data_IF_648568800123
#
_entry.id   IF_648568800123
#
_cell.length_a   1.000
_cell.length_b   1.000
_cell.length_c   1.000
_cell.angle_alpha   90.00
_cell.angle_beta   90.00
_cell.angle_gamma   90.00
#
_symmetry.space_group_name_H-M   'P 1'
#
loop_
_entity.id
_entity.type
_entity.pdbx_description
1 polymer ?
#
# COMPACT_ATOMS: atom_id res chain seq x y z
N UNK A 1 -20.43 32.86 -12.60
CA UNK A 1 -19.57 31.91 -10.91
C UNK A 1 -19.69 33.16 -10.57
N UNK A 2 -20.51 32.96 -9.44
CA UNK A 2 -20.78 33.89 -8.77
C UNK A 2 -19.52 33.68 -7.24
N UNK A 3 -18.50 34.35 -6.95
CA UNK A 3 -17.08 34.75 -5.86
C UNK A 3 -18.09 34.00 -4.71
N UNK A 4 -17.91 33.09 -4.02
CA UNK A 4 -17.78 32.72 -2.72
C UNK A 4 -16.99 33.86 -1.89
N UNK A 5 -17.46 34.59 -1.46
CA UNK A 5 -16.61 35.40 0.34
C UNK A 5 -16.44 34.37 0.95
N UNK A 6 -14.85 33.92 1.04
CA UNK A 6 -14.47 34.14 2.16
C UNK A 6 -14.19 34.95 3.54
N UNK A 7 -15.49 34.35 4.35
CA UNK A 7 -15.93 34.93 5.45
C UNK A 7 -15.15 34.12 6.89
N UNK A 8 -14.28 33.46 6.73
CA UNK A 8 -14.15 32.15 7.62
C UNK A 8 -12.48 32.69 8.45
N UNK A 9 -11.62 33.12 7.65
CA UNK A 9 -10.48 33.49 7.93
C UNK A 9 -9.78 34.16 9.49
N UNK A 10 -10.89 34.68 9.92
CA UNK A 10 -10.40 35.46 11.43
C UNK A 10 -10.74 34.24 12.64
N UNK A 11 -11.84 33.34 12.53
CA UNK A 11 -12.33 32.51 13.64
C UNK A 11 -11.39 31.22 13.80
N UNK A 12 -11.27 31.13 12.12
CA UNK A 12 -9.82 29.81 11.92
C UNK A 12 -8.73 30.51 12.87
N UNK A 13 -7.95 31.55 12.42
CA UNK A 13 -6.83 31.77 13.07
C UNK A 13 -6.98 32.10 14.75
N UNK A 14 -8.14 32.15 15.44
CA UNK A 14 -8.31 31.99 16.67
C UNK A 14 -8.30 30.87 17.52
N UNK A 15 -9.35 29.83 16.37
CA UNK A 15 -9.29 28.55 17.23
C UNK A 15 -7.64 27.54 16.87
N UNK A 16 -7.13 27.86 15.62
CA UNK A 16 -5.89 27.49 15.96
C UNK A 16 -5.00 27.67 16.80
N UNK A 17 -5.30 28.86 17.31
CA UNK A 17 -4.53 29.67 18.41
C UNK A 17 -4.73 29.17 19.75
N UNK A 18 -6.03 28.60 20.05
CA UNK A 18 -6.32 27.97 21.18
C UNK A 18 -5.94 26.60 21.23
N UNK A 19 -5.91 25.57 20.17
CA UNK A 19 -5.29 24.45 20.06
C UNK A 19 -4.03 24.46 19.60
N UNK A 20 -3.29 25.56 19.47
CA UNK A 20 -1.92 25.88 19.37
C UNK A 20 -1.39 25.76 20.94
N UNK A 21 -1.84 26.60 21.86
CA UNK A 21 -1.82 26.41 23.17
C UNK A 21 -2.23 25.39 24.15
N UNK A 22 -3.70 24.35 23.75
CA UNK A 22 -3.64 23.35 24.10
C UNK A 22 -2.39 22.20 24.00
N UNK A 23 -2.11 22.41 22.91
CA UNK A 23 -0.91 21.18 22.40
C UNK A 23 0.10 21.52 23.18
N UNK A 24 0.80 22.97 23.28
CA UNK A 24 1.56 23.11 24.01
C UNK A 24 1.70 22.76 24.98
N UNK A 25 0.51 22.74 26.16
CA UNK A 25 0.16 22.32 27.75
C UNK A 25 0.05 20.79 27.93
N UNK A 26 -0.76 20.80 27.06
CA UNK A 26 -0.36 18.59 26.68
C UNK A 26 0.61 18.06 25.99
N UNK A 27 1.58 18.52 25.72
CA UNK A 27 2.93 18.02 25.27
C UNK A 27 3.62 17.22 26.27
N UNK A 28 3.94 17.55 27.55
CA UNK A 28 4.56 16.71 28.51
C UNK A 28 3.50 15.11 28.67
N UNK A 29 2.19 15.76 28.35
CA UNK A 29 0.92 14.86 29.13
C UNK A 29 1.16 13.48 27.68
N UNK A 30 1.07 13.87 26.85
CA UNK A 30 1.25 13.49 25.53
C UNK A 30 2.39 12.53 25.23
N UNK A 31 3.95 12.97 25.23
CA UNK A 31 5.40 12.72 25.42
C UNK A 31 4.99 11.11 26.65
N UNK A 32 4.36 11.31 27.45
CA UNK A 32 4.59 10.17 28.54
C UNK A 32 3.55 9.09 28.05
N UNK A 33 2.54 9.36 27.67
CA UNK A 33 1.38 8.73 26.78
C UNK A 33 2.24 7.28 25.92
N UNK A 34 2.49 8.51 24.96
CA UNK A 34 3.45 7.95 23.52
C UNK A 34 4.05 6.45 24.38
N UNK A 35 5.12 7.13 24.91
CA UNK A 35 6.31 6.78 25.20
C UNK A 35 5.80 5.44 26.03
N UNK A 36 5.04 5.39 27.46
CA UNK A 36 4.20 4.14 27.65
C UNK A 36 3.71 3.45 26.96
N UNK A 37 2.33 3.73 25.78
CA UNK A 37 1.66 3.02 25.02
C UNK A 37 3.02 2.33 23.61
N UNK A 38 3.58 2.97 23.04
CA UNK A 38 5.05 1.90 22.03
C UNK A 38 5.84 1.73 22.68
N UNK A 39 6.36 2.20 23.86
CA UNK A 39 7.50 1.73 24.45
C UNK A 39 8.75 1.90 24.43
N UNK A 40 8.67 3.39 23.58
CA UNK A 40 9.96 3.96 23.56
C UNK A 40 11.13 4.36 24.60
N UNK A 41 11.86 4.42 24.56
CA UNK A 41 12.96 4.63 25.71
C UNK A 41 12.81 6.52 25.40
N UNK A 42 13.76 6.97 25.89
CA UNK A 42 13.36 8.40 26.00
C UNK A 42 14.91 8.90 24.43
N UNK A 43 15.94 8.36 23.95
CA UNK A 43 16.59 8.11 23.07
C UNK A 43 15.55 7.93 22.01
N UNK A 44 14.92 6.64 21.77
CA UNK A 44 13.84 6.46 20.58
C UNK A 44 12.92 7.39 20.35
N UNK A 45 12.16 8.20 21.42
CA UNK A 45 10.97 9.01 21.46
C UNK A 45 11.97 10.36 20.66
N UNK A 46 13.27 10.83 21.14
CA UNK A 46 13.81 12.33 20.64
C UNK A 46 14.25 11.80 19.12
N UNK A 47 14.50 10.73 18.95
CA UNK A 47 15.16 10.28 17.53
C UNK A 47 13.45 10.62 16.65
N UNK A 48 12.65 10.25 17.24
CA UNK A 48 11.06 10.18 16.51
C UNK A 48 10.85 11.67 16.14
N UNK A 49 11.22 12.44 17.32
CA UNK A 49 10.48 13.89 16.92
C UNK A 49 11.44 14.28 16.19
N UNK A 50 12.74 14.45 16.63
CA UNK A 50 13.45 15.30 15.49
C UNK A 50 13.02 14.38 14.12
N UNK A 51 12.88 13.39 13.66
CA UNK A 51 12.04 12.76 12.15
C UNK A 51 10.29 13.37 11.71
N UNK A 52 9.79 14.09 12.62
CA UNK A 52 8.70 15.06 12.51
C UNK A 52 7.02 13.83 12.21
N UNK A 53 7.63 12.61 12.39
CA UNK A 53 6.40 12.15 12.52
C UNK A 53 5.01 12.28 13.43
N UNK A 54 5.55 12.49 14.50
CA UNK A 54 4.85 12.82 16.04
C UNK A 54 4.05 13.74 16.11
N UNK A 55 4.67 14.88 14.59
CA UNK A 55 3.80 15.93 14.70
C UNK A 55 2.35 15.70 14.17
N UNK A 56 2.07 14.65 13.29
CA UNK A 56 1.07 14.23 13.10
C UNK A 56 -0.03 14.35 14.01
N UNK A 57 0.20 13.95 15.20
CA UNK A 57 -0.24 13.36 16.22
C UNK A 57 -0.46 14.52 17.50
N UNK A 58 -0.88 15.69 17.15
CA UNK A 58 -1.43 16.71 17.89
C UNK A 58 -2.79 16.51 18.47
N UNK A 59 -2.88 17.08 19.39
CA UNK A 59 -4.59 16.90 19.93
C UNK A 59 -5.65 17.39 19.27
N UNK A 60 -5.77 18.29 18.05
CA UNK A 60 -6.63 18.43 16.54
C UNK A 60 -7.26 17.15 16.38
N UNK A 61 -6.23 16.41 15.69
CA UNK A 61 -5.93 15.29 14.85
C UNK A 61 -6.70 14.04 15.40
N UNK A 62 -6.10 14.32 17.10
CA UNK A 62 -6.90 13.45 17.75
C UNK A 62 -8.61 13.29 18.07
N UNK A 63 -9.29 14.47 17.40
CA UNK A 63 -10.72 14.79 17.47
C UNK A 63 -11.58 13.92 16.10
N UNK A 64 -10.64 13.23 15.28
CA UNK A 64 -11.21 13.44 13.70
C UNK A 64 -10.74 11.70 13.62
N UNK A 65 -11.88 11.80 12.30
CA UNK A 65 -11.43 10.28 11.75
C UNK A 65 -11.35 10.38 10.78
N UNK A 66 -10.14 9.37 10.10
CA UNK A 66 -10.06 9.16 8.69
C UNK A 66 -11.33 8.16 8.09
N UNK A 67 -11.77 8.46 6.86
CA UNK A 67 -13.16 7.67 6.67
C UNK A 67 -12.78 7.54 5.54
N UNK A 68 -13.17 5.79 5.26
CA UNK A 68 -13.51 5.59 4.16
C UNK A 68 -14.41 5.06 3.74
N UNK A 69 -15.05 6.17 2.51
CA UNK A 69 -16.59 5.61 2.47
C UNK A 69 -17.06 4.67 1.69
N UNK A 70 -17.57 3.81 0.96
CA UNK A 70 -17.88 3.44 0.02
C UNK A 70 -18.72 3.95 -1.20
N UNK A 71 -18.47 4.95 -2.10
CA UNK A 71 -19.10 5.66 -3.06
C UNK A 71 -19.71 4.53 -4.49
N UNK A 72 -19.23 3.41 -4.31
CA UNK A 72 -19.57 2.29 -5.48
C UNK A 72 -19.13 1.05 -5.40
N UNK A 73 -20.19 0.39 -4.93
CA UNK A 73 -19.91 -1.25 -4.47
C UNK A 73 -21.10 -2.08 -5.58
N UNK A 74 -20.02 -2.50 -6.37
CA UNK A 74 -20.96 -4.03 -6.68
C UNK A 74 -20.44 -5.44 -6.60
N UNK A 75 -21.21 -5.98 -5.83
CA UNK A 75 -21.20 -7.51 -5.90
C UNK A 75 -19.84 -7.67 -5.13
N UNK A 76 -20.07 -6.73 -4.01
CA UNK A 76 -18.36 -6.93 -3.09
C UNK A 76 -18.72 -7.71 -1.87
N UNK A 77 -18.37 -9.18 -1.49
CA UNK A 77 -18.26 -9.90 -0.75
C UNK A 77 -18.29 -9.73 0.53
N UNK A 78 -17.17 -8.30 1.03
CA UNK A 78 -17.10 -7.88 2.18
C UNK A 78 -18.23 -6.83 2.94
N UNK A 79 -19.31 -7.03 1.76
CA UNK A 79 -20.46 -6.46 2.17
C UNK A 79 -20.15 -4.50 2.31
N UNK A 80 -19.16 -3.80 1.67
CA UNK A 80 -18.89 -2.76 1.72
C UNK A 80 -19.39 -1.90 1.35
N UNK A 81 -21.23 -1.29 1.32
CA UNK A 81 -22.06 -0.58 0.84
C UNK A 81 -22.06 0.82 1.26
N UNK A 82 -23.04 1.55 0.08
CA UNK A 82 -22.71 3.03 0.79
C UNK A 82 -23.54 3.10 2.01
N UNK A 83 -23.25 4.13 2.76
CA UNK A 83 -23.64 4.30 4.34
C UNK A 83 -23.20 3.20 5.33
N UNK A 84 -22.11 2.54 4.79
CA UNK A 84 -21.16 1.42 5.54
C UNK A 84 -19.62 1.49 5.82
N UNK A 85 -19.21 2.54 5.56
CA UNK A 85 -17.36 3.52 6.22
C UNK A 85 -16.93 2.65 6.84
N UNK A 86 -15.60 2.70 6.52
CA UNK A 86 -14.32 1.74 7.33
C UNK A 86 -14.08 3.52 8.01
N UNK A 87 -13.87 3.38 9.53
CA UNK A 87 -13.37 4.31 10.22
C UNK A 87 -12.24 3.96 10.39
N UNK A 88 -11.27 4.51 10.50
CA UNK A 88 -9.55 4.77 11.26
C UNK A 88 -9.66 6.01 12.35
N UNK A 89 -8.73 5.70 13.28
CA UNK A 89 -8.25 7.04 14.02
C UNK A 89 -7.03 7.85 13.64
N UNK A 90 -7.01 8.68 14.16
CA UNK A 90 -5.83 9.73 13.16
C UNK A 90 -4.41 9.12 13.26
N UNK A 91 -3.98 7.68 13.69
CA UNK A 91 -3.40 7.24 13.14
C UNK A 91 -3.10 6.10 12.11
N UNK A 92 -4.38 6.14 11.82
CA UNK A 92 -4.47 4.90 10.95
C UNK A 92 -5.35 3.91 11.27
N UNK A 93 -5.30 3.60 12.62
CA UNK A 93 -6.11 2.32 12.93
C UNK A 93 -7.14 2.41 12.67
N UNK A 94 -7.71 0.93 12.31
CA UNK A 94 -9.00 0.48 11.91
C UNK A 94 -9.88 0.73 13.28
N UNK A 95 -10.97 1.52 13.61
CA UNK A 95 -12.38 1.67 14.42
C UNK A 95 -13.16 0.58 14.39
N UNK A 96 -12.42 -0.84 14.93
CA UNK A 96 -13.48 -2.22 15.29
C UNK A 96 -15.15 -2.03 15.05
N UNK A 97 -15.77 -1.42 16.31
CA UNK A 97 -16.59 -1.15 16.88
C UNK A 97 -17.44 -0.38 15.85
N UNK A 98 -17.07 0.62 14.93
CA UNK A 98 -17.34 1.76 13.91
C UNK A 98 -17.19 0.78 12.32
N UNK A 99 -16.72 -0.25 12.16
CA UNK A 99 -16.52 -0.80 10.89
C UNK A 99 -17.57 -2.12 10.65
N UNK A 100 -17.45 -2.58 9.38
CA UNK A 100 -18.22 -3.73 9.26
C UNK A 100 -17.41 -5.27 9.84
N UNK A 101 -18.37 -6.14 10.17
CA UNK A 101 -17.69 -7.14 10.98
C UNK A 101 -16.67 -8.24 9.86
N UNK A 102 -17.13 -8.28 8.77
CA UNK A 102 -16.11 -8.58 7.76
C UNK A 102 -15.24 -7.34 6.60
N UNK A 103 -14.15 -7.59 7.07
CA UNK A 103 -13.09 -6.47 6.28
C UNK A 103 -12.41 -6.87 5.17
N UNK A 104 -12.52 -6.99 4.10
CA UNK A 104 -12.00 -7.53 2.62
C UNK A 104 -10.32 -6.59 2.59
N UNK A 105 -9.32 -7.67 2.78
CA UNK A 105 -8.48 -7.31 2.53
C UNK A 105 -7.43 -6.50 1.27
N UNK A 106 -8.77 -7.19 0.21
CA UNK A 106 -8.54 -6.74 -1.30
C UNK A 106 -8.86 -5.22 -1.21
N UNK A 107 -9.61 -4.53 -0.58
CA UNK A 107 -10.09 -3.27 -0.10
C UNK A 107 -9.34 -2.28 0.80
N UNK A 108 -9.03 -3.13 1.68
CA UNK A 108 -8.38 -2.51 3.12
C UNK A 108 -6.93 -1.98 2.52
N UNK A 109 -6.22 -2.97 1.85
CA UNK A 109 -5.27 -2.72 1.48
C UNK A 109 -4.54 -1.39 0.45
N UNK A 110 -5.79 -0.78 -0.06
CA UNK A 110 -5.51 -0.11 -1.28
C UNK A 110 -5.61 1.24 -0.41
N UNK A 111 -6.49 1.51 0.77
CA UNK A 111 -6.26 2.45 1.45
C UNK A 111 -5.07 3.30 1.94
N UNK A 112 -4.16 2.55 2.45
CA UNK A 112 -2.95 2.92 2.81
C UNK A 112 -2.10 3.93 1.97
N UNK A 113 -2.07 3.65 0.41
CA UNK A 113 -0.94 5.20 -0.08
C UNK A 113 -2.10 6.31 0.25
N UNK A 114 -3.33 6.42 0.69
CA UNK A 114 -3.77 7.57 0.48
C UNK A 114 -4.22 7.93 2.27
N UNK A 115 -3.69 6.91 2.81
CA UNK A 115 -3.48 7.43 5.00
C UNK A 115 -2.10 8.57 4.87
N UNK A 116 -1.29 8.30 3.88
CA UNK A 116 -0.18 9.00 3.59
C UNK A 116 -0.61 10.50 3.06
N UNK A 117 -1.17 10.44 2.29
CA UNK A 117 -1.64 11.77 1.46
C UNK A 117 -2.35 12.73 2.66
N UNK A 118 -3.23 11.97 3.54
CA UNK A 118 -3.69 12.10 5.17
C UNK A 118 -2.74 13.25 5.90
N UNK A 119 -1.95 11.97 6.01
CA UNK A 119 -0.89 12.24 7.02
C UNK A 119 -0.21 14.10 6.57
N UNK A 120 0.45 13.81 5.04
CA UNK A 120 1.01 14.59 4.42
C UNK A 120 0.36 16.37 4.71
N UNK A 121 -1.00 15.97 4.11
CA UNK A 121 -1.72 17.07 4.39
C UNK A 121 -1.98 17.65 6.22
N UNK A 122 -1.62 16.89 6.79
CA UNK A 122 -2.38 17.38 7.99
C UNK A 122 -0.82 17.87 8.70
N UNK A 123 -0.06 17.89 8.30
CA UNK A 123 1.47 18.12 8.81
C UNK A 123 2.24 19.75 7.89
N UNK A 124 1.30 19.75 7.08
CA UNK A 124 1.12 20.64 6.27
C UNK A 124 0.18 21.99 6.53
N UNK A 125 -0.17 21.58 7.82
CA UNK A 125 -1.30 22.39 8.26
C UNK A 125 -2.75 22.57 6.85
N UNK A 126 -2.83 21.35 5.99
CA UNK A 126 -3.68 21.84 5.30
C UNK A 126 -5.24 20.62 5.53
N UNK A 127 -6.27 20.96 4.81
CA UNK A 127 -7.54 20.33 5.13
C UNK A 127 -7.26 19.10 4.23
N UNK A 128 -6.90 17.83 4.88
CA UNK A 128 -7.04 16.46 3.81
C UNK A 128 -8.42 16.33 2.89
N UNK A 129 -9.61 16.77 3.46
CA UNK A 129 -10.67 16.43 2.52
C UNK A 129 -10.52 17.36 1.16
N UNK A 130 -8.96 17.99 0.92
CA UNK A 130 -8.76 18.58 -0.20
C UNK A 130 -7.68 17.94 -0.98
N UNK A 131 -7.74 16.47 -0.69
CA UNK A 131 -6.91 15.79 -1.66
C UNK A 131 -7.30 15.44 -2.94
N UNK A 132 -6.58 15.39 -3.81
CA UNK A 132 -6.77 15.43 -4.95
C UNK A 132 -6.88 13.40 -5.39
N UNK A 133 -5.98 12.86 -4.38
CA UNK A 133 -6.12 11.06 -4.91
C UNK A 133 -6.96 11.02 -3.69
N UNK A 134 -8.38 11.30 -3.74
CA UNK A 134 -9.30 10.82 -2.16
C UNK A 134 -10.52 9.58 -2.93
N UNK A 135 -9.66 9.16 -3.77
CA UNK A 135 -10.65 7.80 -4.38
C UNK A 135 -10.13 6.65 -4.58
N UNK A 136 -10.01 5.47 -4.11
CA UNK A 136 -9.12 4.03 -4.67
C UNK A 136 -10.45 3.25 -4.85
N UNK A 137 -10.27 1.99 -5.81
CA UNK A 137 -10.78 0.74 -6.21
C UNK A 137 -10.19 0.28 -5.09
N UNK A 138 -10.38 -1.29 -4.74
CA UNK A 138 -10.18 -2.45 -4.26
C UNK A 138 -9.36 -3.02 -5.57
N UNK A 139 -8.45 -4.23 -5.24
CA UNK A 139 -7.49 -4.71 -6.40
C UNK A 139 -8.91 -5.65 -7.40
N UNK A 140 -10.51 -6.00 -6.71
CA UNK A 140 -11.20 -6.95 -7.44
C UNK A 140 -11.93 -5.95 -8.66
N UNK A 141 -11.74 -6.74 -10.11
CA UNK A 141 -12.58 -5.48 -11.05
C UNK A 141 -13.87 -6.07 -11.43
N UNK A 142 -14.51 -6.97 -10.19
CA UNK A 142 -15.77 -7.31 -10.77
C UNK A 142 -16.36 -8.69 -11.35
N UNK A 143 -17.55 -8.79 -11.34
CA UNK A 143 -18.03 -10.02 -11.87
C UNK A 143 -17.50 -10.04 -13.50
N UNK A 144 -18.33 -8.59 -14.28
CA UNK A 144 -17.42 -9.05 -15.76
C UNK A 144 -16.31 -9.23 -16.22
N UNK A 145 -15.61 -9.06 -15.38
CA UNK A 145 -14.08 -8.92 -15.60
C UNK A 145 -13.39 -11.03 -15.01
N UNK A 146 -14.78 -11.67 -14.15
CA UNK A 146 -14.49 -12.63 -13.96
C UNK A 146 -13.73 -13.01 -12.11
N UNK A 147 -14.11 -11.39 -11.42
CA UNK A 147 -14.06 -11.04 -10.47
C UNK A 147 -15.01 -11.63 -9.00
N UNK A 148 -14.91 -10.88 -8.30
CA UNK A 148 -16.00 -11.67 -7.27
C UNK A 148 -17.02 -10.24 -7.13
N UNK A 149 -16.28 -9.19 -7.14
CA UNK A 149 -17.06 -7.85 -6.87
C UNK A 149 -16.26 -6.60 -6.95
N UNK A 150 -16.93 -5.47 -6.85
CA UNK A 150 -15.64 -4.45 -7.23
C UNK A 150 -15.94 -3.40 -6.22
N UNK A 151 -15.03 -2.49 -5.29
CA UNK A 151 -15.31 -1.46 -4.42
C UNK A 151 -14.79 -0.31 -4.65
N UNK A 152 -14.92 0.81 -4.57
CA UNK A 152 -14.74 2.38 -5.17
C UNK A 152 -14.70 3.13 -3.66
N UNK A 153 -13.84 3.22 -2.79
CA UNK A 153 -13.49 4.09 -1.61
C UNK A 153 -13.72 5.43 -1.91
N UNK A 154 -14.30 6.34 -1.34
CA UNK A 154 -13.60 7.87 -1.19
C UNK A 154 -13.45 8.15 0.58
N UNK A 155 -12.16 8.55 0.33
CA UNK A 155 -11.43 9.29 1.58
C UNK A 155 -11.78 10.37 2.21
N UNK A 156 -12.06 10.68 3.26
CA UNK A 156 -12.36 12.24 4.40
C UNK A 156 -12.47 12.19 5.35
N UNK A 157 -11.95 13.40 5.87
CA UNK A 157 -12.07 13.49 7.34
C UNK A 157 -13.25 14.20 7.70
N UNK A 158 -13.62 13.80 9.03
CA UNK A 158 -14.62 13.48 9.98
C UNK A 158 -14.29 13.74 11.25
N UNK A 159 -14.96 14.51 11.80
CA UNK A 159 -14.95 15.16 13.63
C UNK A 159 -16.01 13.89 13.89
N UNK A 160 -15.10 13.59 15.09
CA UNK A 160 -15.48 12.40 15.72
C UNK A 160 -16.77 13.41 16.90
N UNK A 161 -17.65 12.51 16.91
CA UNK A 161 -19.03 12.69 18.30
C UNK A 161 -18.08 12.79 19.50
N UNK A 162 -18.64 13.81 20.63
CA UNK A 162 -17.99 13.70 21.97
C UNK A 162 -17.44 12.41 22.57
N UNK A 163 -18.77 10.86 22.87
CA UNK A 163 -18.86 10.46 23.38
C UNK A 163 -17.26 9.17 22.35
N UNK A 164 -17.13 9.14 21.15
CA UNK A 164 -15.84 8.73 20.76
C UNK A 164 -14.80 9.30 20.87
N UNK A 165 -14.48 10.85 21.08
CA UNK A 165 -13.74 11.05 21.45
C UNK A 165 -13.05 10.85 23.17
N UNK A 166 -14.22 11.02 23.61
CA UNK A 166 -13.98 9.96 25.38
C UNK A 166 -13.50 8.96 25.20
N UNK A 167 -14.28 8.29 24.36
CA UNK A 167 -13.56 6.63 24.02
C UNK A 167 -12.44 6.44 23.90
N UNK A 168 -11.79 6.78 22.73
CA UNK A 168 -10.54 7.07 22.61
C UNK A 168 -9.44 7.82 23.36
N UNK A 169 -9.43 8.97 24.25
CA UNK A 169 -8.65 9.36 25.15
C UNK A 169 -8.93 8.37 26.81
N UNK A 170 -10.41 7.38 26.56
CA UNK A 170 -9.82 6.99 27.65
C UNK A 170 -8.96 5.08 27.41
N UNK A 171 -8.69 5.50 26.07
CA UNK A 171 -7.98 4.10 25.79
C UNK A 171 -6.81 4.27 25.69
N UNK A 172 -6.15 5.73 26.24
CA UNK A 172 -4.90 6.02 26.01
C UNK A 172 -4.57 6.50 28.32
N UNK A 173 -5.70 6.69 28.98
CA UNK A 173 -4.98 7.13 29.67
C UNK A 173 -4.76 6.44 30.85
N UNK A 174 -4.62 4.63 30.32
CA UNK A 174 -3.48 3.60 31.58
C UNK A 174 -2.48 3.82 31.37
N UNK A 175 -2.20 4.27 29.94
CA UNK A 175 -0.32 5.43 29.45
C UNK A 175 -0.45 5.83 30.01
N UNK A 176 -0.63 6.82 31.11
CA UNK A 176 -0.28 8.12 31.87
C UNK A 176 0.52 7.17 33.12
N UNK A 177 -0.01 6.32 33.34
CA UNK A 177 0.09 5.43 34.63
C UNK A 177 1.06 4.18 34.21
N UNK A 178 0.69 3.58 33.31
CA UNK A 178 1.48 1.91 33.39
C UNK A 178 1.74 2.03 32.06
N UNK A 179 3.62 1.54 31.60
CA UNK A 179 3.93 1.32 30.59
C UNK A 179 3.23 -0.37 29.73
N UNK A 180 3.35 -0.24 28.66
CA UNK A 180 2.94 -1.12 27.87
C UNK A 180 4.26 -2.17 27.40
N UNK A 181 4.23 -3.10 28.37
CA UNK A 181 5.36 -4.06 28.25
C UNK A 181 5.25 -5.42 26.98
N UNK A 182 4.22 -4.72 26.25
CA UNK A 182 3.85 -5.62 25.05
C UNK A 182 4.47 -4.92 23.94
N UNK A 183 4.60 -3.72 23.78
CA UNK A 183 4.69 -2.93 23.00
C UNK A 183 6.31 -3.11 22.41
N UNK A 184 7.17 -3.50 23.63
CA UNK A 184 8.34 -4.38 23.25
C UNK A 184 8.20 -5.95 23.33
N UNK A 185 8.76 -6.35 22.03
CA UNK A 185 8.69 -7.67 22.12
C UNK A 185 10.40 -7.82 21.07
N UNK A 186 10.76 -8.76 21.58
CA UNK A 186 12.04 -9.64 20.66
C UNK A 186 11.97 -9.93 19.50
N UNK A 187 12.51 -9.34 18.30
CA UNK A 187 12.34 -9.95 17.10
C UNK A 187 12.98 -11.01 16.84
N UNK A 188 11.78 -12.31 17.40
CA UNK A 188 12.16 -13.24 17.25
C UNK A 188 12.45 -13.81 15.74
N UNK A 189 12.04 -13.19 14.97
CA UNK A 189 12.11 -13.49 13.27
C UNK A 189 13.35 -13.55 13.53
N UNK A 190 14.22 -12.22 13.39
CA UNK A 190 15.91 -12.04 13.64
C UNK A 190 16.76 -12.96 14.16
N UNK A 191 16.10 -13.37 15.57
CA UNK A 191 16.76 -14.51 16.35
C UNK A 191 17.30 -16.36 15.93
N UNK A 192 15.65 -16.13 15.04
CA UNK A 192 15.26 -17.58 14.74
C UNK A 192 16.15 -17.45 13.14
N UNK A 193 16.51 -16.66 12.76
CA UNK A 193 16.45 -16.50 10.89
C UNK A 193 18.51 -17.12 11.11
N UNK A 194 18.41 -18.36 10.03
CA UNK A 194 19.76 -18.80 10.14
C UNK A 194 20.89 -17.75 8.97
N UNK A 195 22.27 -17.83 9.93
CA UNK A 195 22.93 -16.92 9.45
C UNK A 195 24.07 -17.61 8.88
N UNK A 196 24.34 -19.12 9.23
CA UNK A 196 25.42 -19.64 8.39
C UNK A 196 24.43 -20.93 7.80
N UNK A 197 25.45 -21.78 7.23
CA UNK A 197 25.23 -23.18 6.61
C UNK A 197 24.51 -23.58 5.33
N UNK A 198 23.97 -22.15 4.54
CA UNK A 198 24.14 -22.24 3.44
C UNK A 198 25.07 -22.94 2.66
N UNK A 199 24.56 -22.88 0.60
CA UNK A 199 25.53 -23.81 0.02
C UNK A 199 26.54 -22.91 -0.43
N UNK A 200 28.01 -23.17 -1.42
CA UNK A 200 28.49 -22.11 -1.98
C UNK A 200 27.73 -21.54 -2.84
N UNK A 201 27.85 -19.93 -2.95
CA UNK A 201 27.50 -19.17 -3.82
C UNK A 201 27.69 -19.47 -5.39
N UNK A 202 26.48 -19.87 -6.17
CA UNK A 202 26.83 -19.95 -8.04
C UNK A 202 27.40 -18.89 -8.05
N UNK A 203 27.79 -18.33 -9.66
CA UNK A 203 29.02 -17.51 -10.33
C UNK A 203 27.82 -15.98 -10.35
N UNK A 204 26.08 -16.07 -10.85
CA UNK A 204 25.77 -15.88 -10.02
C UNK A 204 25.19 -15.08 -8.89
N UNK A 205 25.47 -15.80 -8.54
CA UNK A 205 24.83 -15.23 -6.84
C UNK A 205 25.81 -14.05 -6.22
N UNK A 206 27.44 -14.84 -6.58
CA UNK A 206 28.36 -13.89 -6.41
C UNK A 206 28.30 -13.09 -7.11
N UNK A 207 27.90 -12.60 -8.35
CA UNK A 207 27.53 -11.32 -8.78
C UNK A 207 26.98 -10.18 -8.30
N UNK A 208 25.94 -11.01 -6.84
CA UNK A 208 25.25 -10.05 -6.59
C UNK A 208 25.95 -9.18 -5.51
N UNK A 209 24.91 -7.49 -5.45
CA UNK A 209 25.87 -6.75 -4.81
C UNK A 209 25.30 -6.62 -3.43
N UNK A 210 26.04 -7.70 -2.73
CA UNK A 210 26.16 -8.14 -1.29
C UNK A 210 27.45 -8.43 -1.09
N UNK A 211 27.86 -7.94 0.27
CA UNK A 211 29.09 -7.96 1.23
C UNK A 211 29.58 -9.48 1.11
N UNK A 212 30.48 -10.14 1.62
CA UNK A 212 30.65 -11.18 1.75
C UNK A 212 29.84 -11.69 2.71
N UNK A 213 30.05 -11.38 4.05
CA UNK A 213 29.62 -11.81 5.30
C UNK A 213 27.70 -11.69 4.78
N UNK A 214 27.26 -10.70 4.05
CA UNK A 214 25.66 -10.44 4.24
C UNK A 214 25.28 -11.63 3.26
N UNK A 215 26.20 -12.18 2.18
CA UNK A 215 26.20 -13.30 1.10
C UNK A 215 25.77 -14.51 2.06
N UNK A 216 26.56 -14.85 2.83
CA UNK A 216 26.66 -15.92 3.60
C UNK A 216 25.31 -15.99 4.63
N UNK A 217 25.39 -14.77 4.77
CA UNK A 217 24.01 -15.06 5.72
C UNK A 217 22.73 -14.85 5.18
N UNK A 218 22.75 -14.16 4.14
CA UNK A 218 21.53 -14.64 2.92
C UNK A 218 21.26 -15.95 2.17
N UNK A 219 22.65 -16.68 2.14
CA UNK A 219 22.22 -17.78 1.53
C UNK A 219 22.15 -19.56 2.89
N UNK A 220 22.33 -18.93 4.26
CA UNK A 220 21.76 -19.30 5.03
C UNK A 220 20.72 -20.22 4.99
N UNK A 221 19.57 -19.34 4.29
CA UNK A 221 18.10 -19.79 4.27
C UNK A 221 17.73 -19.96 3.31
N UNK A 222 17.02 -21.58 3.16
CA UNK A 222 16.85 -22.44 1.80
C UNK A 222 15.78 -21.68 0.85
N UNK A 223 14.98 -20.93 1.82
CA UNK A 223 13.90 -20.01 0.78
C UNK A 223 14.29 -19.04 0.24
N UNK A 224 15.93 -18.43 0.96
CA UNK A 224 16.22 -17.47 0.14
C UNK A 224 17.06 -17.66 -1.05
N UNK A 225 17.98 -18.97 -0.65
CA UNK A 225 18.86 -19.72 -2.35
C UNK A 225 17.40 -19.61 -2.87
N UNK A 226 16.73 -20.62 -2.83
CA UNK A 226 15.55 -20.77 -3.55
C UNK A 226 14.93 -19.81 -4.38
N UNK A 227 14.52 -18.79 -4.33
CA UNK A 227 14.70 -17.41 -5.11
C UNK A 227 15.77 -17.44 -5.87
N UNK A 228 16.86 -17.27 -5.51
CA UNK A 228 18.06 -16.99 -6.08
C UNK A 228 18.23 -18.16 -7.08
N UNK A 229 18.14 -19.06 -6.83
CA UNK A 229 18.12 -20.51 -7.92
C UNK A 229 17.06 -19.95 -8.95
N UNK A 230 16.15 -19.77 -8.51
CA UNK A 230 14.84 -19.27 -9.20
C UNK A 230 15.54 -18.33 -10.24
N UNK A 231 15.45 -17.00 -9.68
CA UNK A 231 16.27 -16.27 -10.39
C UNK A 231 17.25 -16.06 -11.99
N UNK A 232 18.27 -17.42 -11.52
CA UNK A 232 19.14 -17.56 -11.97
C UNK A 232 18.53 -19.01 -12.92
N UNK A 233 17.70 -19.39 -13.44
CA UNK A 233 17.15 -20.61 -13.82
C UNK A 233 16.41 -20.38 -15.11
N UNK A 234 15.56 -18.71 -14.51
CA UNK A 234 14.53 -18.16 -15.34
C UNK A 234 14.87 -16.63 -15.80
N UNK A 235 16.64 -16.45 -15.89
CA UNK A 235 17.12 -15.50 -16.53
C UNK A 235 16.95 -14.51 -17.60
N UNK A 236 16.60 -15.75 -18.56
CA UNK A 236 15.89 -15.51 -19.70
C UNK A 236 14.18 -15.48 -20.07
N UNK A 237 13.71 -15.60 -18.85
CA UNK A 237 12.31 -15.17 -18.64
C UNK A 237 11.81 -13.65 -18.45
N UNK A 238 10.86 -13.49 -18.91
CA UNK A 238 10.52 -12.17 -18.84
C UNK A 238 8.66 -12.48 -18.13
N UNK A 239 8.67 -11.60 -17.16
CA UNK A 239 6.94 -11.46 -16.22
C UNK A 239 6.74 -10.63 -17.57
N UNK A 240 5.75 -10.45 -18.26
CA UNK A 240 4.84 -9.58 -18.98
C UNK A 240 3.58 -9.36 -18.26
N UNK A 241 3.77 -7.74 -17.95
CA UNK A 241 2.22 -7.24 -17.85
C UNK A 241 1.82 -6.52 -18.98
N UNK A 242 0.68 -7.29 -19.39
CA UNK A 242 -0.23 -6.74 -20.87
C UNK A 242 -0.88 -5.99 -20.59
N UNK A 243 -1.32 -4.40 -20.76
CA UNK A 243 -2.46 -4.12 -21.17
C UNK A 243 -3.73 -4.51 -21.67
N UNK A 244 -4.53 -4.79 -20.82
CA UNK A 244 -5.97 -5.69 -22.41
C UNK A 244 -6.81 -4.25 -21.98
N UNK A 245 -7.10 -3.30 -21.25
CA UNK A 245 -8.18 -2.14 -21.73
C UNK A 245 -7.47 -1.34 -20.97
N UNK A 246 -7.46 0.18 -22.02
CA UNK A 246 -7.04 1.60 -21.42
C UNK A 246 -8.28 2.57 -21.74
N UNK A 247 -8.87 3.14 -20.43
CA UNK A 247 -9.99 4.05 -20.56
C UNK A 247 -9.28 5.15 -20.05
N UNK A 248 -9.15 6.43 -20.54
CA UNK A 248 -8.39 7.65 -20.63
C UNK A 248 -7.48 7.73 -19.44
N UNK A 249 -6.69 7.05 -19.75
CA UNK A 249 -5.26 6.92 -18.95
C UNK A 249 -4.14 8.16 -19.22
N UNK A 250 -4.14 9.11 -18.33
CA UNK A 250 -3.13 9.99 -18.49
C UNK A 250 -1.65 9.75 -18.44
N UNK A 251 -1.68 8.79 -18.06
CA UNK A 251 0.19 8.44 -18.38
C UNK A 251 0.46 7.79 -19.73
N UNK A 252 -0.46 7.80 -21.10
CA UNK A 252 -0.44 7.44 -21.98
C UNK A 252 -0.31 5.95 -22.27
N UNK A 253 -0.40 4.98 -21.09
CA UNK A 253 -0.39 3.49 -21.45
C UNK A 253 -2.05 3.03 -22.34
N UNK A 254 -1.89 2.47 -23.78
CA UNK A 254 -2.72 2.17 -24.26
C UNK A 254 -3.07 0.78 -24.43
N UNK A 255 -4.06 -0.14 -24.71
CA UNK A 255 -4.50 -1.61 -24.66
C UNK A 255 -3.29 -2.46 -25.67
N UNK A 256 -2.54 -3.14 -25.24
CA UNK A 256 -2.02 -3.69 -26.03
C UNK A 256 -0.37 -3.25 -25.41
N UNK A 257 -0.38 -2.18 -24.39
CA UNK A 257 1.16 -2.11 -23.84
C UNK A 257 1.57 -3.21 -23.26
N UNK A 258 3.02 -3.15 -23.31
CA UNK A 258 3.39 -4.55 -22.31
C UNK A 258 4.90 -3.62 -21.39
N UNK A 259 4.45 -4.68 -19.64
CA UNK A 259 5.32 -3.87 -18.87
C UNK A 259 6.69 -5.24 -19.30
N UNK A 260 8.07 -5.62 -18.64
CA UNK A 260 8.78 -6.20 -18.43
C UNK A 260 9.34 -6.10 -17.69
N UNK A 261 8.99 -7.41 -16.48
CA UNK A 261 10.19 -7.66 -15.15
C UNK A 261 10.75 -8.77 -15.70
N UNK A 262 12.01 -8.88 -14.91
CA UNK A 262 12.66 -9.64 -14.92
C UNK A 262 12.38 -10.98 -13.83
N UNK A 263 12.85 -12.67 -13.96
CA UNK A 263 12.90 -12.90 -12.45
C UNK A 263 13.44 -12.67 -11.75
N UNK A 264 13.42 -11.17 -10.93
CA UNK A 264 14.27 -10.77 -10.03
C UNK A 264 13.07 -10.16 -9.62
N UNK A 265 12.03 -9.58 -10.41
CA UNK A 265 11.00 -8.43 -10.22
C UNK A 265 11.57 -7.52 -10.70
N UNK A 266 12.50 -6.83 -11.06
CA UNK A 266 13.13 -5.62 -11.33
C UNK A 266 12.28 -5.30 -12.95
N UNK A 267 11.73 -4.02 -13.17
CA UNK A 267 11.16 -3.00 -14.23
C UNK A 267 12.14 -2.86 -15.27
N UNK A 268 12.33 -3.81 -16.38
CA UNK A 268 12.64 -3.55 -17.22
C UNK A 268 12.53 -2.24 -18.28
N UNK A 269 13.62 -1.32 -18.55
CA UNK A 269 13.45 0.03 -19.59
C UNK A 269 12.52 -0.47 -20.83
N UNK A 270 11.77 0.48 -21.16
CA UNK A 270 10.91 -0.16 -22.46
C UNK A 270 11.56 0.50 -23.52
N UNK A 271 11.97 -0.55 -24.63
CA UNK A 271 12.43 0.38 -25.64
C UNK A 271 11.81 1.91 -26.53
N UNK A 272 10.59 1.43 -26.17
CA UNK A 272 9.13 2.36 -26.63
C UNK A 272 9.86 4.29 -26.26
N UNK A 273 10.61 3.86 -25.06
CA UNK A 273 10.50 5.01 -24.25
C UNK A 273 9.69 5.73 -23.17
N UNK A 274 8.68 4.57 -23.13
CA UNK A 274 7.33 5.25 -22.42
C UNK A 274 7.70 4.65 -20.90
N UNK A 275 7.64 5.47 -20.02
CA UNK A 275 7.65 5.28 -18.52
C UNK A 275 6.57 4.67 -18.14
N UNK A 276 6.65 3.88 -16.86
CA UNK A 276 5.40 2.66 -16.64
C UNK A 276 4.95 3.76 -15.35
N UNK A 277 3.81 3.95 -15.35
CA UNK A 277 2.58 4.39 -13.91
C UNK A 277 2.83 4.16 -12.82
N UNK A 278 3.58 4.09 -11.93
CA UNK A 278 3.44 4.18 -10.13
C UNK A 278 2.07 3.50 -10.06
N UNK A 279 1.46 4.16 -10.36
CA UNK A 279 -0.26 3.58 -9.83
C UNK A 279 -0.06 2.27 -10.47
N UNK A 280 0.15 1.55 -11.61
CA UNK A 280 0.02 0.71 -12.34
C UNK A 280 0.90 -0.36 -11.61
N UNK A 281 2.38 -0.11 -11.63
CA UNK A 281 2.84 -1.03 -11.12
C UNK A 281 2.48 -1.38 -9.38
N UNK A 282 2.14 -0.25 -8.46
CA UNK A 282 1.95 -0.88 -6.95
C UNK A 282 0.66 -1.82 -7.27
N UNK A 283 -0.49 -1.39 -7.88
CA UNK A 283 -1.58 -2.42 -8.14
C UNK A 283 -1.02 -3.98 -9.01
N UNK A 284 0.15 -4.17 -9.49
CA UNK A 284 0.21 -5.53 -10.14
C UNK A 284 1.67 -6.37 -9.70
N UNK A 285 2.26 -5.44 -8.52
CA UNK A 285 3.33 -6.03 -7.59
C UNK A 285 2.86 -7.25 -7.19
N UNK A 286 1.44 -7.57 -6.48
CA UNK A 286 1.14 -8.80 -5.67
C UNK A 286 0.79 -10.01 -6.91
N UNK A 287 0.76 -9.69 -8.36
CA UNK A 287 0.51 -10.49 -9.35
C UNK A 287 1.87 -10.69 -9.81
N UNK A 288 2.77 -10.13 -9.47
CA UNK A 288 4.54 -9.92 -10.04
C UNK A 288 5.09 -11.13 -8.48
N UNK A 289 4.80 -11.31 -7.80
CA UNK A 289 5.13 -11.65 -6.08
C UNK A 289 4.24 -13.11 -6.30
N UNK A 290 3.55 -13.45 -7.01
CA UNK A 290 2.51 -14.84 -7.30
C UNK A 290 4.07 -15.72 -8.27
N UNK A 291 3.99 -14.75 -9.44
CA UNK A 291 4.60 -15.54 -9.62
C UNK A 291 6.36 -15.40 -9.51
N UNK A 292 6.96 -14.93 -9.01
CA UNK A 292 8.11 -15.37 -8.38
C UNK A 292 8.42 -16.28 -7.41
N UNK A 293 6.83 -16.22 -6.60
CA UNK A 293 6.94 -17.54 -5.72
C UNK A 293 6.60 -18.96 -6.32
N UNK A 294 6.10 -19.25 -7.29
CA UNK A 294 5.77 -19.77 -8.40
C UNK A 294 6.96 -20.40 -9.42
N UNK A 295 7.72 -19.63 -9.84
CA UNK A 295 9.52 -19.53 -10.16
C UNK A 295 10.29 -20.10 -8.74
N UNK A 296 10.19 -19.76 -7.59
CA UNK A 296 11.00 -20.56 -6.67
C UNK A 296 10.13 -21.68 -6.26
N UNK A 297 9.08 -22.09 -6.54
CA UNK A 297 8.32 -23.53 -6.08
C UNK A 297 9.08 -24.01 -6.91
N UNK A 298 9.29 -23.67 -8.68
CA UNK A 298 9.63 -24.64 -9.88
C UNK A 298 11.03 -24.85 -9.81
N UNK A 299 11.87 -24.29 -9.01
CA UNK A 299 13.36 -24.73 -9.19
C UNK A 299 13.78 -25.73 -9.77
N UNK A 300 13.04 -26.96 -8.53
CA UNK A 300 13.08 -28.26 -8.69
C UNK A 300 12.62 -28.95 -9.68
N UNK A 301 12.16 -28.50 -10.96
CA UNK A 301 10.86 -29.39 -11.66
C UNK A 301 10.49 -28.47 -13.05
N UNK A 302 8.89 -28.52 -13.57
CA UNK A 302 8.75 -27.72 -14.68
C UNK A 302 7.45 -27.00 -14.15
N UNK A 303 7.11 -25.95 -14.21
CA UNK A 303 5.60 -25.54 -13.70
C UNK A 303 5.21 -24.70 -15.37
N UNK A 304 3.75 -24.68 -15.16
CA UNK A 304 3.12 -23.85 -15.45
C UNK A 304 2.61 -22.49 -15.10
N UNK A 305 3.42 -21.62 -15.55
CA UNK A 305 3.13 -20.11 -14.54
C UNK A 305 1.61 -19.47 -14.92
N UNK A 306 0.71 -19.98 -15.76
CA UNK A 306 -0.44 -19.88 -15.99
C UNK A 306 -1.12 -19.73 -15.08
N UNK A 307 -2.79 -19.55 -14.75
CA UNK A 307 -3.56 -19.73 -13.89
C UNK A 307 -5.13 -18.84 -13.66
N UNK A 308 -5.84 -19.26 -13.27
CA UNK A 308 -7.50 -18.31 -12.73
C UNK A 308 -7.18 -17.22 -12.47
N UNK A 309 -6.26 -17.38 -11.62
CA UNK A 309 -5.69 -16.06 -10.28
C UNK A 309 -5.06 -14.95 -11.93
N UNK A 310 -4.14 -15.44 -12.00
CA UNK A 310 -2.81 -14.79 -12.85
C UNK A 310 -3.62 -14.13 -14.53
N UNK A 311 -4.58 -15.00 -14.27
CA UNK A 311 -5.19 -14.31 -16.59
C UNK A 311 -6.25 -13.19 -15.94
N UNK A 312 -7.01 -13.00 -14.93
CA UNK A 312 -7.93 -12.57 -14.49
C UNK A 312 -7.16 -11.24 -14.46
N UNK A 313 -8.04 -10.18 -15.18
CA UNK A 313 -7.57 -8.68 -15.31
C UNK A 313 -7.63 -7.91 -13.97
N UNK A 314 -6.80 -7.22 -13.70
CA UNK A 314 -6.53 -6.53 -12.66
C UNK A 314 -6.52 -4.97 -12.77
N UNK A 315 -7.09 -4.04 -12.24
CA UNK A 315 -7.10 -2.09 -12.75
C UNK A 315 -5.75 -1.85 -11.89
N UNK A 316 -5.14 -0.65 -12.49
CA UNK A 316 -4.27 -0.10 -11.54
C UNK A 316 -5.08 0.79 -10.47
N UNK A 317 -4.24 1.63 -10.55
CA UNK A 317 -4.78 2.76 -8.77
C UNK A 317 -6.44 2.95 -9.67
N UNK A 318 -5.96 3.98 -10.48
CA UNK A 318 -7.15 4.86 -11.70
C UNK A 318 -8.71 4.22 -10.80
N UNK A 319 -9.72 5.21 -10.69
CA UNK A 319 -10.56 4.62 -10.60
C UNK A 319 -11.57 5.14 -11.61
N UNK A 320 -11.26 4.94 -13.16
CA UNK A 320 -11.68 5.30 -14.02
C UNK A 320 -12.70 6.59 -13.70
N UNK A 321 -13.28 7.95 -15.32
CA UNK A 321 -13.94 8.66 -15.17
C UNK A 321 -16.07 8.00 -14.64
N UNK A 322 -16.13 8.98 -13.98
CA UNK A 322 -15.87 10.25 -13.16
C UNK A 322 -15.39 10.15 -12.51
N UNK A 323 -15.27 9.33 -11.07
CA UNK A 323 -15.03 9.42 -10.09
C UNK A 323 -13.78 9.39 -9.87
N UNK A 324 -12.55 8.75 -10.53
CA UNK A 324 -11.60 8.66 -10.48
C UNK A 324 -10.62 10.06 -10.33
N UNK A 325 -9.30 10.43 -9.90
CA UNK A 325 -8.54 11.14 -10.15
C UNK A 325 -7.92 11.16 -11.38
N UNK A 326 -7.84 9.66 -12.20
CA UNK A 326 -7.37 9.08 -13.42
C UNK A 326 -8.38 8.19 -13.96
N UNK A 327 -8.41 8.24 -15.17
CA UNK A 327 -8.46 7.13 -15.80
C UNK A 327 -7.49 5.81 -15.45
N UNK A 328 -8.55 4.74 -16.19
CA UNK A 328 -8.19 3.41 -15.75
C UNK A 328 -7.63 2.45 -16.92
N UNK A 329 -6.95 1.73 -16.14
CA UNK A 329 -6.08 0.36 -17.35
C UNK A 329 -6.14 -0.87 -16.38
N UNK A 330 -6.54 -2.30 -17.17
CA UNK A 330 -6.51 -3.23 -16.83
C UNK A 330 -5.79 -3.77 -17.42
N UNK A 331 -4.97 -4.94 -16.81
CA UNK A 331 -4.12 -5.90 -17.05
C UNK A 331 -3.86 -7.15 -16.59
N UNK A 332 -3.05 -7.89 -16.78
CA UNK A 332 -3.26 -9.30 -16.80
C UNK A 332 -1.36 -9.55 -17.06
N UNK A 333 -1.13 -10.84 -16.43
CA UNK A 333 0.45 -10.99 -16.36
C UNK A 333 0.36 -12.44 -16.86
N UNK A 334 1.90 -12.44 -17.34
CA UNK A 334 2.21 -13.82 -17.76
C UNK A 334 3.68 -14.24 -17.86
N UNK A 335 3.92 -15.25 -18.06
CA UNK A 335 5.41 -15.34 -18.12
C UNK A 335 5.67 -15.76 -19.86
N UNK A 336 6.79 -15.12 -20.19
CA UNK A 336 7.18 -15.53 -21.51
C UNK A 336 8.88 -15.65 -21.44
N UNK A 337 9.53 -16.60 -22.32
CA UNK A 337 10.72 -17.29 -22.55
C UNK A 337 11.45 -16.05 -23.39
N UNK A 338 12.18 -15.64 -23.46
CA UNK A 338 12.98 -14.38 -24.58
C UNK A 338 13.34 -15.40 -25.48
N UNK A 339 12.89 -15.30 -27.01
CA UNK A 339 13.04 -16.10 -27.99
C UNK A 339 11.65 -16.34 -28.68
N UNK A 340 10.92 -16.78 -27.72
CA UNK A 340 9.52 -17.27 -28.45
C UNK A 340 8.75 -16.34 -28.60
N UNK A 341 8.87 -14.48 -29.35
CA UNK A 341 8.39 -13.70 -29.40
C UNK A 341 8.47 -13.56 -31.10
N UNK A 342 9.38 -14.65 -31.57
CA UNK A 342 9.48 -14.43 -33.17
C UNK A 342 8.86 -15.12 -34.29
N UNK A 343 7.58 -16.20 -33.15
CA UNK A 343 7.24 -17.16 -34.19
C UNK A 343 5.17 -16.32 -34.37
N UNK A 344 4.90 -15.27 -33.51
CA UNK A 344 3.59 -15.03 -33.42
C UNK A 344 3.30 -14.18 -34.44
N UNK A 345 4.18 -13.64 -34.68
CA UNK A 345 4.16 -11.77 -36.01
C UNK A 345 4.36 -12.53 -37.14
N UNK A 346 3.69 -13.77 -37.63
CA UNK A 346 3.95 -14.63 -39.13
C UNK A 346 2.43 -15.12 -39.34
N UNK A 347 1.82 -15.10 -38.14
CA UNK A 347 0.28 -15.52 -38.53
C UNK A 347 -0.96 -14.30 -38.52
N UNK A 348 -0.72 -13.26 -38.67
CA UNK A 348 -1.69 -11.76 -38.49
C UNK A 348 -1.38 -11.80 -39.85
N UNK A 349 -0.66 -12.14 -41.06
CA UNK A 349 -0.82 -11.85 -42.66
C UNK A 349 -1.13 -12.97 -43.14
N UNK A 350 -2.54 -13.01 -43.22
CA UNK A 350 -3.38 -14.29 -43.78
C UNK A 350 -4.99 -13.79 -43.84
#
# INVERSE_FOLDING_TARGET
>A
MRAVKEGGDGMDKLVRGVWGLLDRASKPVLKRVIMNRWGYTEEEFAQASRLGLLEALNVEAMTYWLVAEPVCSNHCSGCHNEGRPLYFNPMGMLIRHRCPPGICVHGLSQLSPVSYAYYDYMLRGKDPNRMLFDHVTCTDTGLEMGGLGNNLFRIRRERMPLPEILRFLLTMAPYLFVKNRRARGECRAVKEAPISGGPEPSEFMGGLPLGEEELVAFLASPKRVRRLLAAEKYKDHRIVVKVVSSNACPAGHGEGDEFHLDALGRVLASDKGVGICIMALAKIWWRVMLVLDRMAAAVDGEEDFRGTLSDLPINCYGAGLPLGACGEILMTVEVRREGDAGERQGMAAG
#
